data_IF_384107481566
#
_entry.id   IF_384107481566
#
_cell.length_a   1.000
_cell.length_b   1.000
_cell.length_c   1.000
_cell.angle_alpha   90.00
_cell.angle_beta   90.00
_cell.angle_gamma   90.00
#
_symmetry.space_group_name_H-M   'P 1'
#
loop_
_entity.id
_entity.type
_entity.pdbx_description
1 polymer ?
#
# COMPACT_ATOMS: atom_id res chain seq x y z
N UNK A 1 -32.22 -18.92 17.66
CA UNK A 1 -31.34 -18.13 17.39
C UNK A 1 -30.56 -18.00 16.08
N UNK A 2 -31.29 -18.21 14.90
CA UNK A 2 -30.70 -18.45 13.47
C UNK A 2 -30.06 -16.60 13.20
N UNK A 3 -31.45 -16.19 12.83
CA UNK A 3 -31.47 -14.66 12.54
C UNK A 3 -30.47 -13.86 13.11
N UNK A 4 -29.86 -13.65 14.15
CA UNK A 4 -29.18 -12.85 14.73
C UNK A 4 -28.13 -13.79 14.48
N UNK A 5 -27.33 -14.60 14.56
CA UNK A 5 -26.10 -15.02 14.04
C UNK A 5 -25.83 -14.92 12.37
N UNK A 6 -26.43 -14.85 11.60
CA UNK A 6 -26.72 -14.81 10.20
C UNK A 6 -26.37 -12.87 10.22
N UNK A 7 -26.87 -12.30 11.15
CA UNK A 7 -26.79 -11.10 11.18
C UNK A 7 -25.37 -10.51 11.16
N UNK A 8 -24.74 -11.17 12.27
CA UNK A 8 -23.07 -10.58 12.95
C UNK A 8 -22.43 -11.42 11.84
N UNK A 9 -22.74 -12.38 10.83
CA UNK A 9 -21.84 -13.32 9.76
C UNK A 9 -21.87 -12.22 8.84
N UNK A 10 -22.95 -11.56 8.84
CA UNK A 10 -22.79 -10.30 7.38
C UNK A 10 -21.65 -9.26 7.62
N UNK A 11 -22.31 -8.70 9.14
CA UNK A 11 -21.27 -7.66 9.96
C UNK A 11 -19.78 -8.13 9.50
N UNK A 12 -19.67 -8.80 9.88
CA UNK A 12 -17.87 -9.78 9.84
C UNK A 12 -17.45 -9.54 8.74
N UNK A 13 -18.24 -9.99 7.38
CA UNK A 13 -17.92 -10.19 6.33
C UNK A 13 -17.89 -9.01 5.76
N UNK A 14 -18.84 -7.70 5.96
CA UNK A 14 -18.80 -6.32 5.46
C UNK A 14 -17.37 -5.85 6.29
N UNK A 15 -17.15 -5.96 6.92
CA UNK A 15 -15.47 -5.32 7.72
C UNK A 15 -14.73 -5.87 6.70
N UNK A 16 -14.30 -7.91 6.77
CA UNK A 16 -13.36 -7.72 5.87
C UNK A 16 -13.31 -7.49 4.70
N UNK A 17 -14.47 -7.47 3.90
CA UNK A 17 -14.90 -7.12 2.41
C UNK A 17 -13.35 -5.70 2.45
N UNK A 18 -13.90 -4.67 3.66
CA UNK A 18 -13.54 -3.44 3.68
C UNK A 18 -11.78 -3.37 3.47
N UNK A 19 -11.78 -4.09 4.57
CA UNK A 19 -10.30 -4.28 4.96
C UNK A 19 -9.29 -4.69 3.54
N UNK A 20 -9.72 -6.07 2.84
CA UNK A 20 -9.39 -6.39 1.47
C UNK A 20 -9.58 -5.18 0.72
N UNK A 21 -11.18 -4.13 0.21
CA UNK A 21 -10.42 -3.01 -0.57
C UNK A 21 -9.50 -2.68 -0.09
N UNK A 22 -9.55 -2.19 1.13
CA UNK A 22 -8.31 -1.14 1.47
C UNK A 22 -6.53 -1.44 1.40
N UNK A 23 -6.25 -2.77 1.18
CA UNK A 23 -5.28 -3.32 0.96
C UNK A 23 -4.79 -3.35 -0.63
N UNK A 24 -6.05 -3.55 -1.70
CA UNK A 24 -6.08 -3.53 -2.69
C UNK A 24 -5.66 -2.02 -3.62
N UNK A 25 -6.25 -1.15 -2.71
CA UNK A 25 -6.18 0.39 -2.85
C UNK A 25 -4.81 0.89 -2.76
N UNK A 26 -3.95 0.10 -1.46
CA UNK A 26 -2.89 0.62 -1.30
C UNK A 26 -1.78 -0.15 -2.06
N UNK A 27 -2.25 -1.14 -2.66
CA UNK A 27 -1.07 -1.95 -3.54
C UNK A 27 -1.38 -1.26 -4.79
N UNK A 28 -2.29 -0.79 -5.33
CA UNK A 28 -2.66 -0.34 -6.74
C UNK A 28 -2.10 1.38 -6.84
N UNK A 29 -2.13 2.05 -5.40
CA UNK A 29 -1.21 3.19 -5.44
C UNK A 29 0.66 3.00 -5.08
N UNK A 30 1.02 1.85 -4.59
CA UNK A 30 2.08 1.70 -4.59
C UNK A 30 2.31 1.40 -6.03
N UNK A 31 2.20 0.63 -6.70
CA UNK A 31 2.42 0.48 -8.38
C UNK A 31 2.46 1.58 -8.85
N UNK A 32 1.60 2.26 -8.96
CA UNK A 32 1.12 3.87 -9.48
C UNK A 32 2.82 4.30 -8.87
N UNK A 33 3.28 4.38 -8.01
CA UNK A 33 4.29 5.41 -7.74
C UNK A 33 5.69 4.69 -7.83
N UNK A 34 5.84 3.69 -8.10
CA UNK A 34 6.79 2.74 -8.60
C UNK A 34 6.83 2.34 -9.97
N UNK A 35 5.95 2.52 -10.68
CA UNK A 35 5.93 3.09 -12.48
C UNK A 35 6.19 4.50 -12.56
N UNK A 36 5.67 5.35 -11.76
CA UNK A 36 6.23 6.79 -11.93
C UNK A 36 7.75 7.07 -11.90
N UNK A 37 7.96 6.10 -10.68
CA UNK A 37 9.54 6.39 -10.48
C UNK A 37 10.71 6.14 -11.85
N UNK A 38 10.09 4.81 -11.87
CA UNK A 38 10.28 3.85 -13.47
C UNK A 38 10.46 4.44 -14.32
N UNK A 39 9.03 5.45 -14.93
CA UNK A 39 9.42 6.52 -16.11
C UNK A 39 10.35 7.42 -16.10
N UNK A 40 10.65 7.74 -15.22
CA UNK A 40 11.43 9.13 -15.22
C UNK A 40 12.92 8.65 -14.47
N UNK A 41 13.42 7.17 -14.55
CA UNK A 41 14.89 6.52 -14.58
C UNK A 41 15.16 6.40 -13.12
N UNK A 42 14.15 6.71 -12.16
CA UNK A 42 14.27 6.77 -10.67
C UNK A 42 14.75 5.20 -10.08
N UNK A 43 14.06 3.97 -10.94
CA UNK A 43 14.26 2.61 -10.58
C UNK A 43 15.10 1.89 -9.86
N UNK A 44 16.80 2.63 -9.86
CA UNK A 44 18.17 1.98 -9.24
C UNK A 44 18.00 3.01 -8.00
N UNK A 45 17.19 4.24 -7.42
CA UNK A 45 17.97 5.16 -6.63
C UNK A 45 17.83 4.39 -5.06
N UNK A 46 18.82 4.60 -4.66
CA UNK A 46 19.04 3.62 -3.67
C UNK A 46 17.98 4.18 -2.21
N UNK A 47 17.92 5.46 -2.06
CA UNK A 47 16.59 6.16 -1.27
C UNK A 47 15.19 5.60 -1.85
N UNK A 48 14.85 5.39 -2.84
CA UNK A 48 13.61 4.82 -3.22
C UNK A 48 13.60 3.51 -2.92
N UNK A 49 14.30 2.54 -3.40
CA UNK A 49 14.22 0.93 -2.76
C UNK A 49 14.40 1.13 -1.49
N UNK A 50 15.04 1.63 -0.57
CA UNK A 50 14.81 1.88 1.09
C UNK A 50 13.68 2.33 1.52
N UNK A 51 12.78 3.23 0.77
CA UNK A 51 11.25 2.95 1.06
C UNK A 51 10.17 2.56 0.17
N UNK A 52 10.59 1.84 -0.42
CA UNK A 52 10.18 0.76 -1.55
C UNK A 52 9.54 -0.92 -0.63
N UNK A 53 10.62 -1.04 -0.34
CA UNK A 53 10.93 -2.46 0.45
C UNK A 53 9.95 -2.18 1.51
N UNK A 54 9.82 -1.68 2.62
CA UNK A 54 8.98 -1.63 3.61
C UNK A 54 7.17 -1.72 3.35
N UNK A 55 7.49 -1.02 2.23
CA UNK A 55 5.73 -1.10 1.79
C UNK A 55 5.62 -2.38 0.89
N UNK A 56 6.38 -2.87 -0.05
CA UNK A 56 6.11 -4.03 -0.37
C UNK A 56 6.61 -5.67 0.32
N UNK A 57 7.29 -5.18 1.52
CA UNK A 57 7.05 -6.54 2.27
C UNK A 57 5.43 -6.35 3.49
N UNK A 58 5.09 -5.56 3.55
CA UNK A 58 3.82 -4.79 4.53
C UNK A 58 2.53 -5.59 3.39
N UNK A 59 1.92 -5.16 2.35
CA UNK A 59 1.25 -5.59 0.98
C UNK A 59 1.62 -6.49 0.55
N UNK A 60 2.99 -7.09 -0.18
CA UNK A 60 3.15 -8.35 -0.86
C UNK A 60 3.44 -9.77 -0.13
N UNK A 61 4.56 -9.35 0.77
CA UNK A 61 5.34 -10.63 1.25
C UNK A 61 4.86 -11.39 2.39
N UNK A 62 4.22 -9.97 3.61
CA UNK A 62 4.08 -10.56 5.00
C UNK A 62 2.55 -10.69 5.31
N UNK A 63 2.41 -10.80 6.79
CA UNK A 63 1.47 -10.31 7.48
C UNK A 63 0.91 -8.68 7.04
N UNK A 64 -0.07 -8.54 6.61
CA UNK A 64 -0.64 -7.39 6.23
C UNK A 64 -1.19 -6.43 7.13
N UNK A 65 -0.20 -5.43 7.90
CA UNK A 65 -0.52 -4.69 8.70
C UNK A 65 -0.88 -2.62 8.25
N UNK A 66 -2.48 -2.87 8.28
CA UNK A 66 -3.07 -1.75 6.82
C UNK A 66 -2.63 -0.17 7.31
N UNK A 67 -2.59 -0.23 8.86
CA UNK A 67 -1.87 1.13 9.35
C UNK A 67 -0.41 1.31 8.90
N UNK A 68 0.49 0.42 9.33
CA UNK A 68 1.59 0.78 8.92
C UNK A 68 2.09 0.13 7.37
N UNK A 69 1.21 -0.20 6.41
CA UNK A 69 1.41 -0.23 4.86
C UNK A 69 1.06 0.89 4.30
N UNK A 70 -0.45 1.80 5.51
CA UNK A 70 -0.68 3.23 4.57
C UNK A 70 0.71 3.76 4.88
N UNK A 71 1.43 4.09 5.94
CA UNK A 71 2.38 4.91 5.91
C UNK A 71 3.37 4.39 5.06
N UNK A 72 3.87 3.09 5.28
CA UNK A 72 4.73 3.27 4.38
C UNK A 72 4.46 3.33 2.58
N UNK A 73 3.71 3.27 2.31
CA UNK A 73 3.10 3.61 0.93
C UNK A 73 3.43 5.26 0.54
N UNK A 74 2.94 6.06 1.82
CA UNK A 74 3.15 7.88 2.09
C UNK A 74 4.58 8.00 1.86
N UNK A 75 5.26 7.13 2.59
CA UNK A 75 6.53 7.46 2.88
C UNK A 75 7.34 7.35 1.51
N UNK A 76 7.19 6.01 0.64
CA UNK A 76 7.25 5.94 -0.83
C UNK A 76 7.02 7.06 -1.74
N UNK A 77 6.03 7.30 -1.14
CA UNK A 77 5.20 8.65 -2.62
C UNK A 77 5.73 9.90 -2.47
N UNK A 78 6.05 10.10 -1.36
CA UNK A 78 7.01 11.22 -0.95
C UNK A 78 8.26 11.24 -0.90
N UNK A 79 9.01 10.24 -1.13
CA UNK A 79 10.63 9.97 -1.70
C UNK A 79 10.23 10.00 -2.72
N UNK A 80 9.42 9.81 -3.70
CA UNK A 80 9.59 9.48 -5.31
C UNK A 80 9.30 10.99 -5.49
N UNK A 81 8.14 12.07 -5.08
CA UNK A 81 8.05 13.19 -5.68
C UNK A 81 9.47 14.25 -5.26
N UNK A 82 9.83 13.86 -4.13
CA UNK A 82 11.25 14.92 -3.68
C UNK A 82 12.28 14.44 -4.97
N UNK A 83 12.13 13.14 -4.95
CA UNK A 83 13.35 13.31 -6.25
C UNK A 83 12.90 13.39 -7.61
N UNK A 84 11.45 13.63 -7.82
CA UNK A 84 11.31 14.07 -9.04
C UNK A 84 11.54 15.80 -9.28
N UNK A 85 11.15 16.55 -7.60
CA UNK A 85 11.70 17.52 -7.18
C UNK A 85 13.01 18.44 -7.53
N UNK A 86 14.33 17.21 -6.89
CA UNK A 86 15.39 17.42 -7.24
C UNK A 86 15.98 17.41 -8.47
N UNK A 87 15.41 17.11 -9.32
CA UNK A 87 15.77 17.20 -10.77
C UNK A 87 15.87 18.52 -11.74
N UNK A 88 17.22 18.53 -12.20
CA UNK A 88 16.95 20.36 -13.01
C UNK A 88 16.99 19.97 -14.27
#
# INVERSE_FOLDING_TARGET
AVAPAVEDGRRQRAVLDGLMARREELRARLAAEHELAREHGLAADPELEQAYVPAKRLLIDGPCELTAAATAVDTYAAAVRARLEDRP
#
